data_IF_852033858760
#
_entry.id   IF_852033858760
#
_cell.length_a   1.000
_cell.length_b   1.000
_cell.length_c   1.000
_cell.angle_alpha   90.00
_cell.angle_beta   90.00
_cell.angle_gamma   90.00
#
_symmetry.space_group_name_H-M   'P 1'
#
loop_
_entity.id
_entity.type
_entity.pdbx_description
1 polymer ?
#
# COMPACT_ATOMS: atom_id res chain seq x y z
N UNK A 1 13.70 -4.43 -22.92
CA UNK A 1 13.92 -3.38 -21.22
C UNK A 1 13.29 -4.34 -20.25
N UNK A 2 14.06 -4.89 -18.67
CA UNK A 2 13.77 -5.11 -18.25
C UNK A 2 13.64 -4.34 -16.83
N UNK A 3 12.68 -4.57 -16.04
CA UNK A 3 12.09 -4.78 -14.67
C UNK A 3 12.12 -5.29 -13.54
N UNK A 4 12.47 -4.77 -12.58
CA UNK A 4 12.33 -6.13 -11.60
C UNK A 4 11.40 -6.28 -11.04
N UNK A 5 10.64 -7.70 -10.58
CA UNK A 5 9.63 -7.92 -10.31
C UNK A 5 9.74 -7.73 -8.82
N UNK A 6 8.58 -7.33 -8.19
CA UNK A 6 8.87 -7.19 -7.19
C UNK A 6 6.89 -7.46 -6.24
N UNK A 7 7.55 -8.69 -5.42
CA UNK A 7 6.74 -9.51 -4.32
C UNK A 7 5.86 -9.14 -3.57
N UNK A 8 4.62 -9.17 -3.22
CA UNK A 8 4.21 -8.77 -2.28
C UNK A 8 3.20 -10.47 -1.19
N UNK A 9 3.61 -10.46 -0.21
CA UNK A 9 3.07 -11.53 0.96
C UNK A 9 1.21 -10.97 1.03
N UNK A 10 0.42 -11.85 0.27
CA UNK A 10 -1.18 -11.41 0.70
C UNK A 10 -1.17 -12.77 1.33
N UNK A 11 -2.20 -12.59 2.20
CA UNK A 11 -2.70 -13.34 3.12
C UNK A 11 -4.17 -13.83 3.37
N UNK A 12 -4.96 -14.53 3.54
CA UNK A 12 -6.52 -14.44 3.31
C UNK A 12 -7.31 -13.47 3.77
N UNK A 13 -6.87 -13.08 5.21
CA UNK A 13 -7.41 -11.86 5.42
C UNK A 13 -7.65 -10.68 4.96
N UNK A 14 -6.49 -10.60 4.41
CA UNK A 14 -6.42 -9.25 3.37
C UNK A 14 -7.06 -9.47 1.86
N UNK A 15 -6.67 -11.00 1.81
CA UNK A 15 -7.58 -10.22 0.65
C UNK A 15 -9.36 -10.95 0.31
N UNK A 16 -9.69 -11.46 1.59
CA UNK A 16 -10.70 -11.02 2.04
C UNK A 16 -11.87 -9.35 2.48
N UNK A 17 -10.66 -8.91 3.06
CA UNK A 17 -10.99 -7.00 3.27
C UNK A 17 -11.09 -6.79 1.95
N UNK A 18 -9.97 -7.01 0.84
CA UNK A 18 -9.75 -5.72 0.06
C UNK A 18 -10.55 -6.22 -1.01
N UNK A 19 -11.29 -7.71 -0.85
CA UNK A 19 -12.45 -8.11 -1.94
C UNK A 19 -14.13 -7.18 -2.09
N UNK A 20 -14.26 -6.86 -0.91
CA UNK A 20 -15.52 -6.70 -0.92
C UNK A 20 -15.40 -5.00 -1.44
N UNK A 21 -16.65 -4.76 -2.50
CA UNK A 21 -16.54 -3.71 -2.90
C UNK A 21 -17.37 -2.81 -2.49
N UNK A 22 -17.25 -1.36 -3.13
CA UNK A 22 -18.13 -0.27 -3.02
C UNK A 22 -18.52 0.30 -3.70
N UNK A 23 -19.98 0.89 -3.65
CA UNK A 23 -20.91 1.02 -5.06
C UNK A 23 -20.41 2.75 -5.38
N UNK A 24 -20.17 2.94 -6.44
CA UNK A 24 -19.65 4.38 -7.07
C UNK A 24 -18.40 4.62 -6.10
N UNK A 25 -18.06 4.15 -5.66
CA UNK A 25 -16.49 4.89 -4.90
C UNK A 25 -15.44 3.88 -5.44
N UNK A 26 -14.11 3.93 -5.45
CA UNK A 26 -12.66 3.51 -5.54
C UNK A 26 -13.40 2.03 -4.65
N UNK A 27 -12.98 0.73 -5.35
CA UNK A 27 -13.07 -0.10 -4.37
C UNK A 27 -11.39 -0.64 -3.29
N UNK A 28 -11.74 -1.24 -2.11
CA UNK A 28 -10.45 -1.32 -1.43
C UNK A 28 -9.83 -2.02 -2.08
N UNK A 29 -9.92 -2.79 -3.08
CA UNK A 29 -8.73 -3.59 -4.13
C UNK A 29 -7.95 -2.30 -4.87
N UNK A 30 -8.53 -1.40 -5.54
CA UNK A 30 -7.98 -0.45 -6.03
C UNK A 30 -7.32 0.82 -4.95
N UNK A 31 -7.54 0.72 -3.99
CA UNK A 31 -7.26 1.49 -2.86
C UNK A 31 -5.47 1.12 -2.63
N UNK A 32 -5.74 -0.14 -2.01
CA UNK A 32 -4.69 -1.35 -2.15
C UNK A 32 -3.26 -1.09 -3.20
N UNK A 33 -4.07 -1.16 -4.25
CA UNK A 33 -3.60 -1.20 -5.21
C UNK A 33 -2.53 0.03 -5.45
N UNK A 34 -3.19 1.08 -5.68
CA UNK A 34 -2.48 2.76 -5.19
C UNK A 34 -1.71 2.67 -4.43
N UNK A 35 -2.00 2.25 -3.47
CA UNK A 35 -0.69 2.09 -1.83
C UNK A 35 0.63 1.44 -2.17
N UNK A 36 0.27 0.21 -2.81
CA UNK A 36 1.18 -0.98 -3.53
C UNK A 36 1.76 -0.55 -4.22
N UNK A 37 1.49 -0.06 -5.80
CA UNK A 37 1.88 0.77 -6.71
C UNK A 37 3.08 1.65 -6.23
N UNK A 38 2.79 2.47 -5.39
CA UNK A 38 3.62 3.89 -5.04
C UNK A 38 4.37 3.87 -4.34
N UNK A 39 4.37 2.20 -3.77
CA UNK A 39 5.30 1.66 -2.90
C UNK A 39 6.87 0.93 -3.93
N UNK A 40 6.16 0.34 -4.73
CA UNK A 40 6.46 -0.11 -5.66
C UNK A 40 7.63 1.04 -6.83
N UNK A 41 7.19 2.19 -7.48
CA UNK A 41 7.71 2.94 -7.57
C UNK A 41 9.07 3.94 -6.95
N UNK A 42 8.58 4.00 -5.50
CA UNK A 42 9.77 4.21 -4.53
C UNK A 42 11.02 3.43 -4.48
N UNK A 43 10.69 1.77 -4.93
CA UNK A 43 11.67 1.29 -4.87
C UNK A 43 12.73 1.47 -5.78
N UNK A 44 11.66 1.04 -6.86
CA UNK A 44 12.74 0.99 -7.92
C UNK A 44 13.19 2.30 -8.51
N UNK A 45 12.68 3.29 -7.87
CA UNK A 45 13.37 4.80 -8.16
C UNK A 45 14.46 4.54 -7.05
N UNK A 46 15.07 3.82 -6.46
CA UNK A 46 16.42 4.47 -5.18
C UNK A 46 16.35 2.64 -5.72
N UNK A 47 17.54 2.51 -6.42
CA UNK A 47 18.73 1.36 -6.92
C UNK A 47 18.76 0.35 -5.50
N UNK A 48 18.84 0.82 -4.52
CA UNK A 48 19.03 0.23 -3.48
C UNK A 48 17.95 -0.83 -2.85
N UNK A 49 16.77 -0.61 -3.29
CA UNK A 49 15.84 -0.74 -2.90
C UNK A 49 14.88 -1.05 -1.46
N UNK A 50 15.25 0.43 -1.08
CA UNK A 50 14.74 1.05 -0.34
C UNK A 50 13.52 1.32 0.37
N UNK A 51 13.08 0.47 1.14
CA UNK A 51 11.83 0.24 1.44
C UNK A 51 11.16 1.51 1.93
N UNK A 52 11.15 2.84 1.83
CA UNK A 52 10.90 4.06 2.50
C UNK A 52 9.57 4.40 2.65
N UNK A 53 8.84 5.28 3.67
CA UNK A 53 7.96 5.45 3.74
C UNK A 53 7.13 6.36 2.50
N UNK A 54 6.49 6.43 2.44
CA UNK A 54 5.84 7.68 1.47
C UNK A 54 5.10 8.68 2.05
N UNK A 55 4.89 9.19 1.58
CA UNK A 55 4.23 10.76 2.31
C UNK A 55 2.53 10.81 1.72
N UNK A 56 1.98 10.91 2.25
CA UNK A 56 0.37 11.09 1.91
C UNK A 56 -0.13 11.96 2.57
N UNK A 57 -1.64 12.63 2.44
CA UNK A 57 -2.53 13.13 2.85
C UNK A 57 -3.93 12.71 2.91
N UNK A 58 -4.60 12.69 4.68
CA UNK A 58 -5.62 12.22 4.58
C UNK A 58 -6.55 12.55 3.73
N UNK A 59 -6.66 14.01 3.52
CA UNK A 59 -7.16 14.62 2.57
C UNK A 59 -7.22 14.27 0.86
N UNK A 60 -5.92 13.97 0.96
CA UNK A 60 -5.65 13.60 -0.77
C UNK A 60 -5.91 12.10 -0.91
N UNK A 61 -6.18 11.21 -0.20
CA UNK A 61 -6.41 9.92 -0.76
C UNK A 61 -8.16 10.06 -0.32
N UNK A 62 -8.67 10.96 0.53
CA UNK A 62 -10.01 11.05 0.23
C UNK A 62 -10.76 11.43 -1.18
N UNK A 63 -10.15 12.26 -1.13
CA UNK A 63 -10.16 12.91 -3.19
C UNK A 63 -9.86 11.94 -3.97
N UNK A 64 -8.77 11.54 -3.62
CA UNK A 64 -8.47 10.41 -4.77
C UNK A 64 -9.19 9.21 -5.22
N UNK A 65 -9.69 8.58 -3.33
CA UNK A 65 -10.63 7.53 -3.63
C UNK A 65 -11.83 7.86 -3.36
N UNK A 66 -12.35 8.89 -3.38
CA UNK A 66 -13.98 9.28 -3.41
C UNK A 66 -14.40 8.58 -2.24
N UNK A 67 -13.70 8.80 -1.03
CA UNK A 67 -13.74 8.17 0.42
C UNK A 67 -14.32 9.52 1.18
N UNK A 68 -14.89 9.34 2.06
CA UNK A 68 -14.84 10.28 3.69
C UNK A 68 -13.62 10.11 4.12
N UNK A 69 -13.25 11.13 4.89
CA UNK A 69 -11.94 10.73 5.65
C UNK A 69 -12.25 9.89 6.71
N UNK A 70 -12.94 9.87 7.63
CA UNK A 70 -13.42 8.54 8.32
C UNK A 70 -12.96 6.98 7.65
N UNK A 71 -13.43 7.38 6.52
CA UNK A 71 -13.53 5.70 5.77
C UNK A 71 -12.16 5.58 5.62
N UNK A 72 -11.30 6.80 4.93
CA UNK A 72 -9.71 6.37 4.77
C UNK A 72 -9.16 5.71 5.91
N UNK A 73 -9.62 6.67 6.84
CA UNK A 73 -8.70 6.17 8.34
C UNK A 73 -8.73 5.08 8.55
N UNK A 74 -10.31 4.47 8.19
CA UNK A 74 -10.84 2.93 8.60
C UNK A 74 -10.03 2.14 8.00
N UNK A 75 -9.67 2.20 6.64
CA UNK A 75 -8.92 1.54 5.69
C UNK A 75 -7.66 1.25 5.94
N UNK A 76 -7.08 1.98 6.95
CA UNK A 76 -5.76 2.39 7.15
C UNK A 76 -5.08 1.77 7.91
N UNK A 77 -5.94 2.07 9.08
CA UNK A 77 -5.90 1.34 10.18
C UNK A 77 -6.42 -0.41 10.19
N UNK A 78 -6.98 -0.71 9.27
CA UNK A 78 -7.60 -1.99 8.88
C UNK A 78 -5.77 -2.98 8.59
N UNK A 79 -5.75 -1.87 7.48
CA UNK A 79 -4.11 -2.27 6.90
C UNK A 79 -3.29 -2.82 8.21
N UNK A 80 -2.94 -2.06 8.67
CA UNK A 80 -2.21 -1.76 9.97
C UNK A 80 -2.38 -2.52 10.31
N UNK A 81 -3.68 -2.95 11.07
CA UNK A 81 -4.17 -4.43 12.36
C UNK A 81 -3.56 -5.33 11.37
N UNK A 82 -3.25 -5.76 10.21
CA UNK A 82 -3.40 -6.86 9.58
C UNK A 82 -1.83 -7.10 9.31
N UNK A 83 -1.25 -5.81 9.76
CA UNK A 83 0.76 -5.72 9.40
C UNK A 83 0.84 -5.36 7.66
N UNK A 84 0.44 -5.11 7.18
CA UNK A 84 0.38 -4.98 5.76
C UNK A 84 0.84 -3.61 5.87
N UNK A 85 0.86 -2.61 6.50
CA UNK A 85 1.58 -1.42 6.04
C UNK A 85 1.44 -0.79 7.44
N UNK A 86 2.34 -0.02 7.56
CA UNK A 86 3.08 1.04 8.89
C UNK A 86 2.10 2.05 8.14
N UNK A 87 1.95 3.07 9.18
CA UNK A 87 1.52 4.17 8.97
C UNK A 87 2.04 5.07 10.21
N UNK A 88 2.89 6.56 9.79
CA UNK A 88 2.81 7.23 10.92
C UNK A 88 2.33 9.02 10.35
N UNK A 89 1.41 9.86 11.45
CA UNK A 89 1.26 10.79 11.30
C UNK A 89 2.55 12.13 11.78
N UNK A 90 2.04 12.76 10.98
CA UNK A 90 3.07 14.16 12.01
C UNK A 90 2.02 15.19 11.16
N UNK A 91 2.76 16.39 11.70
CA UNK A 91 1.75 17.66 11.42
C UNK A 91 1.70 18.56 9.90
N UNK A 92 2.52 17.73 8.89
CA UNK A 92 2.12 17.53 7.28
C UNK A 92 1.26 17.00 6.68
N UNK A 93 0.99 15.54 7.66
CA UNK A 93 0.13 14.61 7.00
C UNK A 93 0.69 13.24 7.31
N UNK A 94 0.64 12.25 6.47
CA UNK A 94 0.90 11.20 7.13
C UNK A 94 2.08 10.60 6.45
N UNK A 95 3.05 9.04 7.06
CA UNK A 95 3.87 8.31 5.82
C UNK A 95 3.11 7.41 6.10
N UNK A 96 3.14 6.39 4.66
CA UNK A 96 2.88 5.24 4.75
C UNK A 96 3.58 4.51 3.90
N UNK A 97 3.97 2.99 4.74
CA UNK A 97 4.83 2.29 4.17
C UNK A 97 4.61 1.05 3.97
N UNK A 98 4.13 -0.28 2.62
CA UNK A 98 3.83 -1.14 1.92
C UNK A 98 4.77 -2.18 2.79
N UNK A 99 4.59 -2.92 3.57
CA UNK A 99 5.29 -4.03 4.42
C UNK A 99 5.39 -5.16 3.37
N UNK A 100 6.19 -6.37 3.68
CA UNK A 100 6.41 -7.46 3.35
C UNK A 100 6.45 -7.15 1.98
N UNK A 101 7.61 -6.28 1.30
CA UNK A 101 7.66 -5.97 -0.31
C UNK A 101 9.02 -7.21 -0.42
N UNK A 102 9.20 -7.83 -1.17
CA UNK A 102 10.31 -8.77 -1.52
C UNK A 102 10.83 -8.27 -2.57
N UNK A 103 12.06 -7.92 -3.27
CA UNK A 103 12.36 -7.60 -4.67
C UNK A 103 12.78 -8.61 -5.01
N UNK A 104 12.86 -9.06 -6.76
CA UNK A 104 13.18 -9.99 -7.46
C UNK A 104 14.33 -10.97 -6.53
N UNK A 105 15.40 -10.16 -7.23
CA UNK A 105 16.56 -10.46 -6.22
C UNK A 105 16.94 -11.32 -4.49
N UNK A 106 16.12 -10.82 -3.99
CA UNK A 106 16.13 -11.32 -2.56
C UNK A 106 15.09 -12.58 -2.28
N UNK A 107 14.85 -13.41 -3.87
CA UNK A 107 14.15 -14.70 -3.47
C UNK A 107 14.66 -15.78 -3.80
N UNK A 108 14.23 -16.26 -3.24
CA UNK A 108 15.42 -17.97 -2.99
C UNK A 108 15.33 -18.58 -4.24
N UNK A 109 15.78 -19.42 -5.10
CA UNK A 109 15.80 -19.80 -6.27
C UNK A 109 14.75 -20.61 -5.95
N UNK A 110 14.55 -20.98 -5.28
CA UNK A 110 13.16 -21.95 -5.07
C UNK A 110 11.99 -21.63 -5.09
N UNK A 111 10.91 -21.58 -5.26
CA UNK A 111 9.95 -20.51 -4.96
C UNK A 111 8.91 -21.35 -5.46
#
# INVERSE_FOLDING_TARGET
KKTNTIFTKLHADLLRFISKSLPNKTSRYDAFMYLLENQIELINQYKNGSNAPRHYTILGLSNKWKWDRKTVMSFLKSLQDMDVISVKGDVSGITIRVLHLVPDHDIPDRF
#
